data_IF_176504648578
#
_entry.id   IF_176504648578
#
_cell.length_a   1.000
_cell.length_b   1.000
_cell.length_c   1.000
_cell.angle_alpha   90.00
_cell.angle_beta   90.00
_cell.angle_gamma   90.00
#
_symmetry.space_group_name_H-M   'P 1'
#
loop_
_entity.id
_entity.type
_entity.pdbx_description
1 polymer ?
#
# COMPACT_ATOMS: atom_id res chain seq x y z
N UNK A 1 -6.05 -22.26 -17.68
CA UNK A 1 -5.17 -20.72 -17.23
C UNK A 1 -6.19 -19.85 -17.07
N UNK A 2 -7.17 -19.20 -17.71
CA UNK A 2 -8.06 -18.03 -16.96
C UNK A 2 -9.02 -18.62 -15.71
N UNK A 3 -9.18 -19.71 -15.72
CA UNK A 3 -10.06 -20.03 -14.65
C UNK A 3 -9.47 -19.97 -13.26
N UNK A 4 -7.99 -20.53 -13.31
CA UNK A 4 -6.92 -20.69 -12.67
C UNK A 4 -7.16 -19.35 -11.68
N UNK A 5 -6.95 -18.04 -12.93
CA UNK A 5 -6.23 -16.82 -12.83
C UNK A 5 -7.74 -16.37 -11.84
N UNK A 6 -8.62 -16.53 -12.44
CA UNK A 6 -10.20 -15.67 -11.47
C UNK A 6 -10.20 -16.17 -10.38
N UNK A 7 -10.00 -17.63 -9.99
CA UNK A 7 -9.98 -17.97 -8.91
C UNK A 7 -9.00 -17.17 -7.84
N UNK A 8 -7.35 -17.22 -8.13
CA UNK A 8 -6.61 -16.14 -7.68
C UNK A 8 -6.94 -14.92 -7.30
N UNK A 9 -7.51 -14.48 -8.58
CA UNK A 9 -8.00 -12.78 -8.37
C UNK A 9 -8.78 -12.73 -7.25
N UNK A 10 -10.27 -13.75 -7.57
CA UNK A 10 -11.31 -13.26 -6.41
C UNK A 10 -10.72 -13.29 -4.93
N UNK A 11 -9.91 -14.70 -4.91
CA UNK A 11 -9.45 -14.73 -3.41
C UNK A 11 -8.27 -13.48 -2.78
N UNK A 12 -7.64 -13.32 -3.85
CA UNK A 12 -6.82 -12.00 -3.32
C UNK A 12 -7.50 -10.70 -3.23
N UNK A 13 -8.67 -10.36 -3.87
CA UNK A 13 -9.32 -8.90 -3.75
C UNK A 13 -10.38 -9.53 -2.72
N UNK A 14 -10.78 -10.36 -1.80
CA UNK A 14 -11.72 -10.63 -0.92
C UNK A 14 -10.86 -10.37 0.49
N UNK A 15 -9.52 -11.13 0.66
CA UNK A 15 -8.44 -10.20 1.47
C UNK A 15 -8.44 -9.34 1.31
N UNK A 16 -7.97 -8.47 0.36
CA UNK A 16 -7.81 -7.18 0.27
C UNK A 16 -9.11 -6.14 0.85
N UNK A 17 -10.29 -6.35 0.00
CA UNK A 17 -11.32 -5.96 0.61
C UNK A 17 -11.83 -5.64 2.15
N UNK A 18 -11.09 -6.75 2.46
CA UNK A 18 -11.32 -7.01 3.98
C UNK A 18 -10.50 -6.57 4.85
N UNK A 19 -9.14 -6.22 4.52
CA UNK A 19 -8.28 -6.40 5.88
C UNK A 19 -8.35 -6.22 7.06
N UNK A 20 -9.07 -4.95 7.72
CA UNK A 20 -10.02 -4.67 8.87
C UNK A 20 -10.92 -5.91 9.10
N UNK A 21 -11.12 -6.68 8.65
CA UNK A 21 -12.48 -7.39 9.21
C UNK A 21 -12.08 -8.13 9.91
N UNK A 22 -13.16 -9.48 10.86
CA UNK A 22 -12.79 -10.25 11.66
C UNK A 22 -12.43 -11.37 11.01
N UNK A 23 -11.41 -12.35 11.08
CA UNK A 23 -10.62 -13.05 10.39
C UNK A 23 -11.85 -14.61 10.58
N UNK A 24 -12.26 -14.81 11.27
CA UNK A 24 -13.54 -16.01 11.95
C UNK A 24 -14.76 -15.45 10.98
N UNK A 25 -14.93 -14.04 9.81
CA UNK A 25 -15.97 -14.33 9.23
C UNK A 25 -15.36 -14.93 7.63
N UNK A 26 -14.24 -15.32 7.61
CA UNK A 26 -13.87 -15.05 6.32
C UNK A 26 -12.93 -16.81 6.45
N UNK A 27 -13.35 -17.19 7.27
CA UNK A 27 -12.81 -18.71 6.99
C UNK A 27 -11.94 -20.03 6.03
N UNK A 28 -13.08 -19.67 4.97
CA UNK A 28 -12.80 -20.03 3.14
C UNK A 28 -11.19 -19.62 3.25
N UNK A 29 -10.82 -18.50 3.75
CA UNK A 29 -9.46 -18.21 3.16
C UNK A 29 -8.35 -18.61 3.64
N UNK A 30 -8.76 -19.51 4.71
CA UNK A 30 -7.80 -19.73 6.28
C UNK A 30 -7.75 -21.34 5.57
N UNK A 31 -6.56 -21.50 6.36
CA UNK A 31 -6.47 -23.08 6.77
C UNK A 31 -6.83 -23.71 7.84
N UNK A 32 -7.53 -25.00 8.40
CA UNK A 32 -7.54 -25.20 9.83
C UNK A 32 -6.90 -25.40 10.59
N UNK A 33 -5.40 -25.48 10.61
CA UNK A 33 -4.23 -24.94 11.16
C UNK A 33 -4.16 -23.21 11.97
N UNK A 34 -4.48 -22.31 10.73
CA UNK A 34 -4.63 -21.02 11.92
C UNK A 34 -5.87 -20.88 12.31
N UNK A 35 -6.80 -21.51 12.05
CA UNK A 35 -8.31 -21.37 12.15
C UNK A 35 -8.30 -21.98 13.52
N UNK A 36 -7.64 -22.50 13.69
CA UNK A 36 -7.41 -23.27 15.70
C UNK A 36 -6.29 -22.33 16.67
N UNK A 37 -5.41 -21.35 15.75
CA UNK A 37 -4.54 -20.57 16.42
C UNK A 37 -5.76 -19.21 16.31
N UNK A 38 -6.38 -18.75 16.00
CA UNK A 38 -7.14 -17.28 15.95
C UNK A 38 -7.58 -16.79 17.30
N UNK A 39 -7.30 -15.92 17.67
CA UNK A 39 -8.11 -14.59 18.99
C UNK A 39 -9.32 -14.33 18.00
N UNK A 40 -10.86 -14.39 18.83
CA UNK A 40 -11.53 -13.98 18.36
C UNK A 40 -11.59 -12.25 17.75
N UNK A 41 -10.71 -11.62 18.24
CA UNK A 41 -10.45 -10.20 17.72
C UNK A 41 -9.28 -10.02 16.67
N UNK A 42 -8.77 -10.92 15.96
CA UNK A 42 -7.75 -11.28 15.00
C UNK A 42 -8.46 -11.05 13.53
N UNK A 43 -8.26 -9.63 12.75
CA UNK A 43 -8.37 -9.50 11.39
C UNK A 43 -7.65 -10.38 10.73
N UNK A 44 -8.29 -9.95 9.19
CA UNK A 44 -7.42 -10.60 8.00
C UNK A 44 -5.64 -9.86 7.89
N UNK A 45 -5.51 -8.80 8.37
CA UNK A 45 -4.52 -7.98 8.09
C UNK A 45 -3.72 -8.24 9.67
N UNK A 46 -4.47 -9.00 10.57
CA UNK A 46 -3.28 -9.40 11.93
C UNK A 46 -2.93 -10.90 10.88
N UNK A 47 -3.46 -11.60 10.47
CA UNK A 47 -3.13 -12.86 9.95
C UNK A 47 -2.15 -12.68 9.00
N UNK A 48 -2.13 -11.66 8.22
CA UNK A 48 -1.42 -12.03 6.95
C UNK A 48 -0.25 -10.74 7.87
N UNK A 49 0.05 -9.89 9.02
CA UNK A 49 1.68 -9.74 9.74
C UNK A 49 1.95 -11.12 10.28
N UNK A 50 1.36 -12.17 10.37
CA UNK A 50 1.72 -12.96 11.70
C UNK A 50 2.57 -14.27 10.05
N UNK A 51 2.27 -13.92 9.08
CA UNK A 51 2.70 -15.00 7.91
C UNK A 51 1.08 -16.11 7.92
N UNK A 52 0.71 -16.30 8.98
CA UNK A 52 -0.32 -17.42 8.86
C UNK A 52 -1.24 -17.24 7.67
N UNK A 53 -1.92 -16.51 7.30
CA UNK A 53 -2.76 -16.34 5.92
C UNK A 53 -0.80 -15.86 4.70
N UNK A 54 -0.88 -16.40 3.81
CA UNK A 54 0.44 -15.88 2.74
C UNK A 54 0.29 -15.86 1.36
N UNK A 55 -0.25 -14.94 0.82
CA UNK A 55 -0.34 -14.17 -0.47
C UNK A 55 1.02 -14.53 -1.44
N UNK A 56 0.73 -15.30 -2.33
CA UNK A 56 2.41 -15.66 -3.19
C UNK A 56 2.03 -15.82 -4.58
N UNK A 57 2.71 -15.07 -4.61
CA UNK A 57 2.46 -14.82 -7.00
C UNK A 57 3.48 -16.00 -7.23
N UNK A 58 4.53 -16.42 -6.86
CA UNK A 58 5.26 -17.67 -7.18
C UNK A 58 4.52 -18.98 -7.26
N UNK A 59 3.94 -19.00 -6.18
CA UNK A 59 3.00 -20.45 -5.61
C UNK A 59 1.74 -20.09 -6.61
N UNK A 60 0.89 -19.10 -6.55
CA UNK A 60 -0.29 -18.72 -6.52
C UNK A 60 -0.79 -18.74 -8.13
N UNK A 61 0.69 -18.37 -8.86
CA UNK A 61 0.23 -17.84 -10.26
C UNK A 61 1.24 -17.87 -11.29
N UNK A 62 2.60 -18.03 -10.83
CA UNK A 62 3.66 -18.03 -11.80
C UNK A 62 3.54 -19.71 -12.15
N UNK A 63 3.90 -20.88 -10.89
CA UNK A 63 4.32 -21.95 -10.81
C UNK A 63 3.08 -22.52 -11.47
N UNK A 64 1.72 -22.65 -11.55
CA UNK A 64 0.59 -23.21 -12.23
C UNK A 64 0.61 -22.64 -13.67
N UNK A 65 0.53 -21.53 -13.83
CA UNK A 65 0.66 -21.03 -14.96
C UNK A 65 2.35 -21.64 -16.10
N UNK A 66 3.14 -22.05 -15.32
CA UNK A 66 4.62 -22.50 -16.38
C UNK A 66 4.71 -24.03 -16.42
N UNK A 67 3.38 -24.72 -15.11
CA UNK A 67 3.36 -25.86 -15.41
C UNK A 67 1.90 -26.32 -16.31
N UNK A 68 0.97 -25.31 -16.88
CA UNK A 68 -0.27 -25.73 -17.84
C UNK A 68 0.60 -25.08 -19.11
N UNK A 69 1.35 -23.88 -19.17
CA UNK A 69 1.95 -24.18 -20.29
C UNK A 69 3.78 -24.72 -20.40
N UNK A 70 3.30 -26.02 -20.67
CA UNK A 70 5.37 -27.22 -20.77
C UNK A 70 5.08 -27.09 -21.97
N UNK A 71 6.05 -27.62 -21.98
CA UNK A 71 7.20 -27.58 -23.61
C UNK A 71 7.85 -26.56 -23.79
N UNK A 72 8.70 -27.09 -25.28
CA UNK A 72 9.42 -26.10 -26.16
C UNK A 72 8.28 -24.54 -26.73
N UNK A 73 7.46 -25.17 -27.45
CA UNK A 73 6.65 -24.38 -28.37
C UNK A 73 5.97 -23.11 -27.75
N UNK A 74 5.54 -23.62 -26.29
CA UNK A 74 5.20 -22.36 -25.25
C UNK A 74 5.93 -21.54 -24.28
N UNK A 75 6.93 -21.92 -24.78
CA UNK A 75 8.11 -20.68 -24.30
C UNK A 75 8.32 -19.47 -24.60
N UNK A 76 7.84 -18.94 -25.60
CA UNK A 76 7.82 -17.68 -25.98
C UNK A 76 6.49 -17.30 -25.03
N UNK A 77 5.35 -17.92 -24.52
CA UNK A 77 4.31 -17.44 -24.08
C UNK A 77 4.80 -17.24 -22.23
N UNK A 78 5.39 -18.13 -21.92
CA UNK A 78 6.28 -18.28 -20.44
C UNK A 78 6.82 -17.57 -19.93
N UNK A 79 7.81 -16.66 -21.04
CA UNK A 79 8.63 -15.32 -21.09
C UNK A 79 7.83 -13.95 -21.48
N UNK A 80 6.92 -14.11 -21.81
CA UNK A 80 6.26 -12.96 -21.85
C UNK A 80 5.47 -12.90 -20.51
N UNK A 81 4.97 -14.05 -19.74
CA UNK A 81 4.53 -13.82 -18.57
C UNK A 81 5.29 -13.09 -17.27
N UNK A 82 6.53 -13.75 -17.89
CA UNK A 82 7.73 -13.21 -16.47
C UNK A 82 7.97 -11.91 -16.82
N UNK A 83 8.00 -11.32 -18.38
CA UNK A 83 8.49 -10.03 -18.35
C UNK A 83 7.39 -9.47 -18.02
N UNK A 84 5.63 -9.35 -18.45
CA UNK A 84 4.99 -8.73 -17.60
C UNK A 84 4.72 -8.62 -16.48
N UNK A 85 5.58 -9.68 -15.41
CA UNK A 85 5.08 -9.65 -13.93
C UNK A 85 6.62 -8.78 -13.83
N UNK A 86 7.50 -8.82 -14.32
CA UNK A 86 8.71 -7.83 -14.00
C UNK A 86 8.69 -6.33 -14.14
N UNK A 87 7.84 -6.03 -15.19
CA UNK A 87 7.72 -4.60 -15.15
C UNK A 87 6.99 -4.10 -14.12
N UNK A 88 5.43 -5.05 -14.21
CA UNK A 88 4.32 -4.63 -12.85
C UNK A 88 5.09 -4.70 -11.55
N UNK A 89 6.30 -5.41 -11.40
CA UNK A 89 7.04 -5.32 -10.39
C UNK A 89 7.83 -4.30 -10.20
N UNK A 90 8.22 -3.65 -11.14
CA UNK A 90 9.03 -2.42 -11.00
C UNK A 90 8.40 -1.25 -10.57
N UNK A 91 6.81 -1.00 -11.27
CA UNK A 91 6.61 0.12 -10.59
C UNK A 91 5.58 0.04 -8.88
N UNK A 92 6.00 -0.86 -8.73
CA UNK A 92 5.22 -1.27 -7.12
C UNK A 92 5.66 -0.21 -5.78
N UNK A 93 4.71 0.60 -5.79
CA UNK A 93 4.77 1.14 -4.43
C UNK A 93 4.92 0.68 -3.10
N UNK A 94 5.86 1.23 -2.11
CA UNK A 94 6.22 1.01 -0.70
C UNK A 94 5.80 1.98 0.18
N UNK A 95 5.36 2.30 0.91
CA UNK A 95 5.95 2.96 2.10
C UNK A 95 7.05 2.11 3.41
N UNK A 96 8.43 3.06 3.09
CA UNK A 96 9.28 2.77 4.06
C UNK A 96 9.00 3.90 5.27
N UNK A 97 8.75 3.53 6.50
CA UNK A 97 8.75 4.48 8.19
C UNK A 97 9.76 4.45 8.55
N UNK A 98 10.59 5.32 9.42
CA UNK A 98 11.28 5.33 10.49
C UNK A 98 11.04 6.19 11.55
N UNK A 99 11.36 6.48 12.59
CA UNK A 99 10.96 6.98 13.58
C UNK A 99 11.89 7.31 14.53
N UNK A 100 12.03 8.17 15.43
CA UNK A 100 13.05 8.96 16.34
C UNK A 100 11.61 8.51 17.64
N UNK A 101 11.93 7.34 18.15
CA UNK A 101 10.92 7.15 19.50
C UNK A 101 11.38 8.49 20.44
N UNK A 102 12.22 9.46 20.78
CA UNK A 102 12.09 9.91 21.60
C UNK A 102 10.97 11.46 21.74
N UNK A 103 10.92 12.12 20.37
CA UNK A 103 9.89 12.76 20.19
C UNK A 103 9.03 12.70 19.27
N UNK A 104 8.73 11.32 18.69
CA UNK A 104 7.54 11.03 18.18
C UNK A 104 7.53 11.62 16.26
N UNK A 105 8.99 12.28 16.21
CA UNK A 105 8.88 12.39 14.64
C UNK A 105 9.18 11.52 13.48
N UNK A 106 8.23 11.10 12.80
CA UNK A 106 8.39 9.51 12.24
C UNK A 106 8.57 10.09 10.52
N UNK A 107 9.45 9.70 9.67
CA UNK A 107 9.90 9.92 8.49
C UNK A 107 9.55 8.89 7.66
N UNK A 108 8.67 9.14 6.86
CA UNK A 108 7.69 8.60 5.33
C UNK A 108 8.22 8.75 4.57
N UNK A 109 9.03 7.77 3.93
CA UNK A 109 9.64 7.37 2.47
C UNK A 109 8.86 6.82 1.38
N UNK A 110 8.01 7.31 0.45
CA UNK A 110 7.95 6.55 -1.07
C UNK A 110 8.82 6.53 -1.79
N UNK A 111 9.58 5.13 -2.05
CA UNK A 111 10.96 5.21 -3.46
C UNK A 111 9.82 5.54 -5.31
N UNK A 112 10.07 6.59 -5.72
CA UNK A 112 9.08 6.55 -6.87
C UNK A 112 10.14 6.66 -8.46
N UNK A 113 9.57 6.33 -9.27
CA UNK A 113 10.07 6.20 -10.76
C UNK A 113 9.58 7.82 -11.23
N UNK A 114 10.22 8.85 -11.36
CA UNK A 114 9.79 10.05 -12.48
C UNK A 114 9.17 9.47 -13.18
N UNK A 115 9.72 8.43 -14.24
CA UNK A 115 9.12 8.32 -15.59
C UNK A 115 7.72 7.57 -15.58
N UNK A 116 7.70 7.36 -14.71
CA UNK A 116 6.56 6.38 -14.35
C UNK A 116 5.35 7.28 -13.94
N UNK A 117 4.30 7.85 -15.46
CA UNK A 117 3.46 8.71 -14.70
C UNK A 117 2.00 7.96 -13.70
N UNK A 118 1.64 6.98 -13.72
CA UNK A 118 0.98 6.37 -13.17
C UNK A 118 0.98 5.70 -11.47
N UNK A 119 2.76 5.71 -11.33
CA UNK A 119 3.39 5.36 -10.19
C UNK A 119 3.46 6.92 -9.32
N UNK A 120 3.52 7.58 -10.14
CA UNK A 120 3.49 9.18 -9.33
C UNK A 120 2.42 9.31 -8.59
N UNK A 121 1.42 9.22 -9.94
CA UNK A 121 -0.15 9.83 -9.45
C UNK A 121 -0.71 8.86 -8.41
N UNK A 122 -0.07 7.77 -8.00
CA UNK A 122 -0.29 6.97 -7.17
C UNK A 122 0.25 6.92 -5.56
N UNK A 123 1.67 7.32 -6.11
CA UNK A 123 2.43 7.91 -5.14
C UNK A 123 1.42 9.07 -4.20
N UNK A 124 1.33 10.26 -5.13
CA UNK A 124 0.36 11.35 -4.58
C UNK A 124 -0.49 11.14 -3.65
N UNK A 125 -1.60 10.25 -4.13
CA UNK A 125 -2.58 9.08 -3.58
C UNK A 125 -2.18 8.85 -2.14
N UNK A 126 -0.86 8.11 -1.75
CA UNK A 126 -0.64 7.73 -0.97
C UNK A 126 -0.41 9.02 0.52
N UNK A 127 0.40 9.73 -0.15
CA UNK A 127 0.83 10.98 0.21
C UNK A 127 -0.48 11.68 0.92
N UNK A 128 -1.62 11.92 0.53
CA UNK A 128 -2.66 12.31 0.90
C UNK A 128 -3.33 11.72 2.08
N UNK A 129 -3.77 9.90 1.46
CA UNK A 129 -3.49 9.39 2.80
C UNK A 129 -2.95 9.61 4.16
N UNK A 130 -1.73 9.05 4.25
CA UNK A 130 -0.76 9.83 5.11
C UNK A 130 -0.77 11.22 5.46
N UNK A 131 -1.05 12.25 4.83
CA UNK A 131 -1.43 13.49 5.60
C UNK A 131 -2.47 13.45 6.35
N UNK A 132 -3.37 12.56 5.93
CA UNK A 132 -4.78 12.77 6.42
C UNK A 132 -4.58 12.04 7.82
N UNK A 133 -4.06 11.00 7.73
CA UNK A 133 -3.73 9.71 8.86
C UNK A 133 -3.07 11.07 9.74
N UNK A 134 -2.27 11.77 9.66
CA UNK A 134 -0.99 12.20 10.71
C UNK A 134 -1.83 13.17 11.06
N UNK A 135 -3.20 14.07 10.65
CA UNK A 135 -3.88 15.16 11.16
C UNK A 135 -5.08 14.75 12.08
N UNK A 136 -5.62 13.05 11.11
CA UNK A 136 -6.72 12.83 12.73
C UNK A 136 -5.94 12.23 13.35
N UNK A 137 -4.75 12.05 13.65
CA UNK A 137 -3.95 11.58 14.88
C UNK A 137 -3.81 12.88 15.38
N UNK A 138 -4.28 13.88 15.64
CA UNK A 138 -3.28 15.27 16.24
C UNK A 138 -2.30 15.97 16.01
N UNK A 139 -1.36 15.16 14.84
CA UNK A 139 0.22 15.44 14.66
C UNK A 139 0.05 16.36 14.08
N UNK A 140 1.52 16.38 13.06
CA UNK A 140 1.68 17.87 12.48
C UNK A 140 2.20 17.56 11.20
N UNK A 141 1.67 18.27 9.78
CA UNK A 141 2.33 17.95 8.65
C UNK A 141 4.18 18.36 8.30
N UNK A 142 4.43 18.88 9.07
CA UNK A 142 6.23 19.21 9.11
C UNK A 142 6.42 19.26 10.52
N UNK A 143 7.59 18.25 10.84
CA UNK A 143 8.29 18.69 12.08
C UNK A 143 9.45 19.70 11.95
N UNK A 144 10.03 19.34 10.95
CA UNK A 144 11.22 19.70 10.07
C UNK A 144 11.90 20.55 9.13
N UNK A 145 10.93 19.73 7.76
CA UNK A 145 11.15 20.51 6.45
C UNK A 145 10.34 21.17 5.65
N UNK A 146 9.53 22.15 6.70
CA UNK A 146 8.99 23.32 6.68
C UNK A 146 7.91 22.53 5.53
N UNK A 147 6.72 23.64 4.94
CA UNK A 147 5.78 23.19 4.46
C UNK A 147 5.26 23.64 2.58
N UNK A 148 6.49 24.37 2.61
CA UNK A 148 6.25 24.76 0.70
C UNK A 148 5.24 24.72 0.13
N UNK A 149 5.60 24.62 -1.14
CA UNK A 149 3.99 24.75 -2.30
C UNK A 149 3.37 23.74 -2.11
N UNK A 150 4.12 22.46 -1.89
CA UNK A 150 3.38 20.93 -1.89
C UNK A 150 2.61 20.25 -0.57
N UNK A 151 2.76 20.99 0.19
CA UNK A 151 2.10 20.35 1.56
C UNK A 151 0.92 21.86 2.31
N UNK A 152 0.87 22.52 1.53
CA UNK A 152 0.00 24.02 1.67
C UNK A 152 -1.55 23.62 1.31
N UNK A 153 -1.83 22.75 0.19
CA UNK A 153 -2.93 22.20 0.43
C UNK A 153 -3.65 21.42 1.63
N UNK A 154 -2.73 20.99 2.37
CA UNK A 154 -2.86 20.25 3.53
C UNK A 154 -3.65 20.96 4.98
N UNK A 155 -2.88 21.98 5.08
CA UNK A 155 -2.98 22.86 6.21
C UNK A 155 -4.57 23.63 5.94
N UNK A 156 -5.09 23.37 7.76
CA UNK A 156 -6.28 24.03 8.08
C UNK A 156 -6.78 25.28 7.74
N UNK A 157 -7.60 25.56 7.43
CA UNK A 157 -7.90 26.79 6.80
C UNK A 157 -7.66 28.00 7.77
N UNK A 158 -7.86 27.85 9.12
CA UNK A 158 -7.59 28.95 10.21
C UNK A 158 -5.80 28.87 9.90
N UNK A 159 -5.04 28.01 10.22
CA UNK A 159 -3.83 28.04 10.27
C UNK A 159 -3.14 29.32 8.47
N UNK A 160 -3.47 28.96 7.11
CA UNK A 160 -3.49 29.51 5.97
C UNK A 160 -3.55 30.79 6.78
N UNK A 161 -4.99 31.09 7.10
CA UNK A 161 -5.54 32.68 7.31
C UNK A 161 -4.76 33.23 8.49
N UNK A 162 -3.96 32.70 9.66
CA UNK A 162 -3.35 33.30 10.43
C UNK A 162 -2.10 33.61 9.75
N UNK A 163 -1.50 32.62 8.35
CA UNK A 163 -0.07 33.28 7.72
C UNK A 163 -0.31 34.43 7.15
N UNK A 164 -1.93 34.15 6.80
CA UNK A 164 -1.97 35.35 5.58
C UNK A 164 -1.94 36.59 6.36
N UNK A 165 -2.75 36.44 7.59
CA UNK A 165 -3.03 37.89 8.42
C UNK A 165 -1.64 38.29 8.61
N UNK A 166 -1.18 37.62 9.24
CA UNK A 166 0.38 37.69 9.60
C UNK A 166 1.28 38.76 8.76
N UNK A 167 1.35 37.75 7.06
CA UNK A 167 2.13 38.54 6.08
C UNK A 167 1.40 39.68 5.45
N UNK A 168 0.35 40.05 5.69
CA UNK A 168 -0.36 41.32 5.13
C UNK A 168 -0.02 42.22 6.29
N UNK A 169 0.09 42.08 7.59
CA UNK A 169 0.74 42.92 8.78
C UNK A 169 2.01 43.49 8.28
N UNK A 170 2.86 42.48 8.19
CA UNK A 170 4.66 42.79 8.31
C UNK A 170 5.22 43.43 6.59
N UNK A 171 3.78 43.10 5.81
CA UNK A 171 4.57 42.72 4.13
C UNK A 171 3.05 43.27 3.53
N UNK A 172 2.80 44.43 3.55
CA UNK A 172 1.44 44.50 3.22
C UNK A 172 1.50 45.72 1.16
N UNK A 173 2.51 45.13 0.54
CA UNK A 173 2.76 45.88 -0.48
C UNK A 173 2.67 44.70 -1.28
#
# INVERSE_FOLDING_TARGET
ACSHLRVVQTRWQEVLDNLDSVALNHKELLSDEVLKLLADTDTLFNVLQRRDLRISYRKEVEKPLKELFQGQSLEVLRTKLDDIHKELRSSRLFVATHMHAGDGNVHTNIPVNSNDYQMMHEAELIVDGVMKLAGDLGGVISGEHGIGLTKMQYLDKATIDAFAGYKQKVDPL
#
